data_IF_097328250652
#
_entry.id   IF_097328250652
#
_cell.length_a   1.000
_cell.length_b   1.000
_cell.length_c   1.000
_cell.angle_alpha   90.00
_cell.angle_beta   90.00
_cell.angle_gamma   90.00
#
_symmetry.space_group_name_H-M   'P 1'
#
loop_
_entity.id
_entity.type
_entity.pdbx_description
1 polymer ?
#
# COMPACT_ATOMS: atom_id res chain seq x y z
N UNK A 1 -40.79 47.07 41.13
CA UNK A 1 -39.57 46.87 40.20
C UNK A 1 -39.62 46.36 38.86
N UNK A 2 -39.63 46.80 38.05
CA UNK A 2 -39.98 46.24 36.78
C UNK A 2 -39.82 45.05 36.04
N UNK A 3 -41.01 44.36 35.83
CA UNK A 3 -40.43 42.68 35.20
C UNK A 3 -39.18 43.02 33.89
N UNK A 4 -39.55 44.23 33.57
CA UNK A 4 -38.73 44.25 32.13
C UNK A 4 -37.36 44.48 32.57
N UNK A 5 -37.06 45.13 33.54
CA UNK A 5 -35.55 45.45 33.75
C UNK A 5 -34.91 44.62 34.30
N UNK A 6 -35.38 43.42 34.62
CA UNK A 6 -34.92 42.07 35.20
C UNK A 6 -34.62 41.04 34.35
N UNK A 7 -35.91 41.10 33.38
CA UNK A 7 -35.46 40.02 31.85
C UNK A 7 -34.07 41.32 31.09
N UNK A 8 -33.90 41.95 31.43
CA UNK A 8 -33.06 42.72 30.64
C UNK A 8 -31.75 42.31 31.32
N UNK A 9 -31.41 42.62 32.71
CA UNK A 9 -30.50 42.42 33.34
C UNK A 9 -30.00 40.57 32.80
N UNK A 10 -30.83 40.21 32.71
CA UNK A 10 -30.89 38.65 32.44
C UNK A 10 -30.05 38.37 31.09
N UNK A 11 -30.59 38.72 30.16
CA UNK A 11 -30.02 38.87 28.90
C UNK A 11 -28.91 39.54 28.62
N UNK A 12 -28.77 40.45 29.27
CA UNK A 12 -27.19 41.17 29.68
C UNK A 12 -25.97 40.24 30.22
N UNK A 13 -26.41 39.69 31.19
CA UNK A 13 -25.45 38.54 31.74
C UNK A 13 -24.78 37.17 30.89
N UNK A 14 -26.18 36.63 30.33
CA UNK A 14 -25.90 35.80 29.49
C UNK A 14 -25.27 36.23 27.96
N UNK A 15 -25.47 36.96 27.65
CA UNK A 15 -24.27 37.56 26.43
C UNK A 15 -22.87 37.69 26.89
N UNK A 16 -22.85 37.80 28.08
CA UNK A 16 -21.21 37.74 28.21
C UNK A 16 -20.88 36.84 28.66
N UNK A 17 -21.26 35.62 28.87
CA UNK A 17 -20.53 34.44 29.01
C UNK A 17 -20.48 33.79 27.80
N UNK A 18 -20.89 34.17 26.49
CA UNK A 18 -20.76 33.48 24.87
C UNK A 18 -19.13 33.79 24.71
N UNK A 19 -18.65 34.86 24.81
CA UNK A 19 -17.05 35.07 25.43
C UNK A 19 -16.08 34.77 24.76
N UNK A 20 -15.93 33.57 26.37
CA UNK A 20 -14.52 33.44 26.70
C UNK A 20 -14.36 31.69 26.47
N UNK A 21 -15.13 31.29 25.24
CA UNK A 21 -14.58 29.87 24.44
C UNK A 21 -13.92 30.26 23.62
N UNK A 22 -13.30 31.26 23.05
CA UNK A 22 -12.29 30.89 21.81
C UNK A 22 -11.32 29.92 22.65
N UNK A 23 -11.07 28.78 21.64
CA UNK A 23 -10.62 27.54 22.12
C UNK A 23 -9.11 28.11 21.12
N UNK A 24 -8.21 28.45 21.28
CA UNK A 24 -7.20 28.64 20.37
C UNK A 24 -6.38 27.52 19.27
N UNK A 25 -7.18 27.29 18.47
CA UNK A 25 -6.75 26.09 17.15
C UNK A 25 -5.54 26.09 17.36
N UNK A 26 -5.34 25.53 18.23
CA UNK A 26 -3.20 24.84 17.89
C UNK A 26 -3.37 24.21 16.96
N UNK A 27 -3.16 24.58 15.73
CA UNK A 27 -2.84 23.89 14.34
C UNK A 27 -1.45 23.35 14.96
N UNK A 28 -1.52 21.77 15.05
CA UNK A 28 -0.18 21.39 15.45
C UNK A 28 0.62 20.91 14.01
N UNK A 29 0.99 21.78 13.67
CA UNK A 29 2.27 21.75 12.77
C UNK A 29 3.12 20.83 12.91
N UNK A 30 2.72 19.49 12.59
CA UNK A 30 3.02 18.24 12.56
C UNK A 30 4.24 18.18 11.86
N UNK A 31 5.75 18.03 12.43
CA UNK A 31 6.77 18.56 12.45
C UNK A 31 7.75 16.87 10.94
N UNK A 32 7.18 17.10 9.68
CA UNK A 32 7.80 16.08 8.76
C UNK A 32 9.37 16.06 9.65
N UNK A 33 9.74 15.20 9.47
CA UNK A 33 11.30 14.37 10.00
C UNK A 33 11.76 13.55 9.13
N UNK A 34 13.11 13.05 8.86
CA UNK A 34 13.54 11.89 7.67
C UNK A 34 13.03 10.78 8.05
N UNK A 35 12.78 9.97 7.32
CA UNK A 35 11.95 8.70 7.91
C UNK A 35 12.20 7.53 6.65
N UNK A 36 12.88 6.11 7.47
CA UNK A 36 13.08 4.86 6.72
C UNK A 36 12.17 3.92 7.18
N UNK A 37 11.75 3.12 5.85
CA UNK A 37 10.44 2.01 6.23
C UNK A 37 11.02 0.85 5.30
N UNK A 38 10.97 0.13 5.66
CA UNK A 38 10.78 -1.03 4.81
C UNK A 38 9.29 -1.85 4.71
N UNK A 39 9.24 -2.42 3.64
CA UNK A 39 7.86 -2.90 3.36
C UNK A 39 8.32 -4.21 2.11
N UNK A 40 7.35 -5.04 2.64
CA UNK A 40 7.29 -6.45 1.78
C UNK A 40 5.64 -6.23 0.77
N UNK A 41 6.04 -5.99 -0.71
CA UNK A 41 4.77 -6.06 -1.51
C UNK A 41 4.63 -7.38 -2.16
N UNK A 42 3.59 -7.50 -2.90
CA UNK A 42 3.21 -9.07 -4.04
C UNK A 42 3.36 -7.92 -5.23
N UNK A 43 4.16 -9.21 -6.12
CA UNK A 43 3.79 -8.69 -7.43
C UNK A 43 2.06 -8.06 -7.56
N UNK A 44 2.24 -6.95 -8.55
CA UNK A 44 1.08 -6.38 -8.81
C UNK A 44 -0.15 -5.53 -7.88
N UNK A 45 0.34 -5.77 -6.59
CA UNK A 45 0.05 -5.05 -5.53
C UNK A 45 0.62 -3.59 -5.52
N UNK A 46 -0.83 -2.83 -5.46
CA UNK A 46 -0.33 -1.33 -5.34
C UNK A 46 -0.71 -0.81 -3.35
N UNK A 47 0.08 0.24 -3.05
CA UNK A 47 0.74 0.33 -1.65
C UNK A 47 0.84 2.23 -1.56
N UNK A 48 -0.46 3.21 -0.87
CA UNK A 48 0.07 4.35 -1.13
C UNK A 48 0.75 4.64 0.38
N UNK A 49 1.57 5.28 -0.12
CA UNK A 49 2.36 6.77 0.65
C UNK A 49 1.55 7.45 1.29
N UNK A 50 1.21 7.34 2.61
CA UNK A 50 0.60 8.30 3.48
C UNK A 50 1.40 9.84 3.67
N UNK A 51 1.82 10.79 3.52
CA UNK A 51 2.83 11.73 3.50
C UNK A 51 1.61 13.02 3.98
N UNK A 52 1.95 13.75 5.50
CA UNK A 52 1.77 14.98 5.76
C UNK A 52 1.51 16.42 5.14
N UNK A 53 2.37 16.01 3.57
CA UNK A 53 2.84 16.99 2.58
C UNK A 53 2.93 16.66 1.33
N UNK A 54 2.70 17.24 0.57
CA UNK A 54 2.92 16.78 -0.88
C UNK A 54 4.44 16.90 -1.01
N UNK A 55 5.01 15.15 -1.59
CA UNK A 55 6.57 15.10 -1.65
C UNK A 55 6.77 14.45 -2.86
N UNK A 56 8.01 15.26 -3.55
CA UNK A 56 8.42 14.24 -5.02
C UNK A 56 9.03 12.99 -4.79
N UNK A 57 8.60 12.10 -5.56
CA UNK A 57 8.84 10.53 -5.49
C UNK A 57 9.88 10.28 -6.30
N UNK A 58 10.82 9.04 -6.43
CA UNK A 58 11.71 8.19 -7.19
C UNK A 58 12.28 6.78 -7.02
N UNK A 59 11.75 5.83 -7.99
CA UNK A 59 11.94 4.77 -7.77
C UNK A 59 13.23 4.47 -8.15
N UNK A 60 14.04 3.26 -7.05
CA UNK A 60 15.71 3.29 -7.81
C UNK A 60 15.40 2.48 -8.71
N UNK A 61 14.25 1.66 -9.09
CA UNK A 61 14.16 0.51 -10.24
C UNK A 61 12.60 0.45 -10.73
N UNK A 62 12.42 1.11 -11.82
CA UNK A 62 10.95 1.15 -12.14
C UNK A 62 10.62 0.05 -12.87
N UNK A 63 11.52 -0.93 -13.16
CA UNK A 63 11.01 -2.59 -13.86
C UNK A 63 10.62 -3.11 -12.15
N UNK A 64 11.18 -2.92 -11.39
CA UNK A 64 10.77 -3.88 -9.95
C UNK A 64 9.26 -3.14 -9.27
N UNK A 65 9.37 -1.58 -9.01
CA UNK A 65 8.23 -1.69 -8.96
C UNK A 65 8.33 0.31 -9.34
N UNK A 66 6.84 1.31 -9.82
CA UNK A 66 6.79 2.28 -9.94
C UNK A 66 6.62 3.20 -8.36
N UNK A 67 6.33 4.40 -8.83
CA UNK A 67 5.99 5.22 -7.78
C UNK A 67 4.87 6.67 -8.39
N UNK A 68 3.58 6.92 -8.36
CA UNK A 68 2.74 7.71 -8.72
C UNK A 68 3.56 9.20 -8.03
N UNK A 69 3.16 10.51 -8.71
CA UNK A 69 3.49 11.72 -7.93
C UNK A 69 2.87 11.68 -6.59
N UNK A 70 1.12 11.27 -6.77
CA UNK A 70 0.48 11.06 -5.54
C UNK A 70 1.02 10.15 -4.77
N UNK A 71 2.16 9.11 -4.57
CA UNK A 71 2.73 8.94 -3.78
C UNK A 71 2.16 7.18 -3.41
N UNK A 72 1.59 6.94 -4.81
CA UNK A 72 1.11 5.22 -4.78
C UNK A 72 2.54 4.29 -5.79
N UNK A 73 2.28 2.89 -4.77
CA UNK A 73 4.23 2.30 -5.35
C UNK A 73 3.22 1.26 -6.11
N UNK A 74 3.60 1.21 -6.90
CA UNK A 74 3.17 -0.45 -7.68
C UNK A 74 4.24 -1.38 -7.91
N UNK A 75 4.12 -2.69 -7.16
CA UNK A 75 5.00 -3.58 -7.58
C UNK A 75 4.81 -3.92 -8.63
N UNK A 76 5.91 -4.41 -9.78
CA UNK A 76 5.97 -4.71 -11.08
C UNK A 76 6.84 -6.35 -11.05
N UNK A 77 7.37 -6.49 -10.65
CA UNK A 77 8.76 -7.22 -10.64
C UNK A 77 9.12 -8.06 -9.02
N UNK A 78 9.39 -8.99 -9.15
CA UNK A 78 9.91 -9.75 -7.65
C UNK A 78 11.64 -9.43 -7.82
N UNK A 79 12.21 -8.56 -6.87
CA UNK A 79 13.54 -7.84 -6.57
C UNK A 79 13.30 -7.20 -5.38
N UNK A 80 13.87 -6.35 -4.94
CA UNK A 80 14.57 -5.40 -4.27
C UNK A 80 14.48 -4.05 -4.64
N UNK A 81 14.25 -2.76 -4.23
CA UNK A 81 13.81 -1.68 -5.12
C UNK A 81 14.22 -0.41 -3.92
N UNK A 82 14.35 0.54 -3.78
CA UNK A 82 14.20 1.79 -2.80
C UNK A 82 13.42 3.36 -3.17
N UNK A 83 12.41 3.23 -2.59
CA UNK A 83 11.39 4.56 -3.17
C UNK A 83 11.91 5.36 -2.18
N UNK A 84 12.35 7.19 -3.16
CA UNK A 84 12.47 8.15 -2.21
C UNK A 84 11.31 9.16 -2.35
N UNK A 85 11.05 9.23 -1.37
CA UNK A 85 10.06 10.69 -1.27
C UNK A 85 10.70 11.89 -0.36
N UNK A 86 11.18 13.01 -1.84
CA UNK A 86 12.14 14.32 -0.62
C UNK A 86 10.58 15.40 -0.84
N UNK A 87 10.66 16.38 0.76
CA UNK A 87 10.18 17.42 0.54
C UNK A 87 10.66 18.25 1.00
N UNK A 88 11.70 19.88 0.42
CA UNK A 88 12.22 20.55 1.48
C UNK A 88 13.49 19.78 1.29
N UNK A 89 14.18 19.92 2.48
CA UNK A 89 15.24 18.75 3.13
C UNK A 89 14.95 17.87 4.05
N UNK A 90 13.98 17.21 3.86
CA UNK A 90 13.13 16.12 4.58
C UNK A 90 13.25 15.28 3.40
N UNK A 91 13.66 13.56 3.35
CA UNK A 91 13.90 12.90 3.03
C UNK A 91 13.26 11.61 3.35
N UNK A 92 12.46 10.76 2.90
CA UNK A 92 11.59 9.59 3.18
C UNK A 92 12.02 8.34 2.25
N UNK A 93 12.53 7.22 2.64
CA UNK A 93 13.35 6.36 2.19
C UNK A 93 12.33 5.17 2.42
N UNK A 94 11.65 4.13 1.62
CA UNK A 94 11.29 2.71 1.52
C UNK A 94 11.92 2.30 0.47
N UNK A 95 12.43 1.20 1.56
CA UNK A 95 13.15 -0.12 1.38
C UNK A 95 11.93 -1.48 0.98
N UNK A 96 11.68 -1.78 -0.02
CA UNK A 96 10.47 -2.34 -0.64
C UNK A 96 11.12 -3.69 -1.20
N UNK A 97 10.92 -5.14 -0.86
CA UNK A 97 10.79 -6.09 -1.36
C UNK A 97 9.43 -6.74 -1.60
N UNK A 98 9.56 -6.83 -3.08
CA UNK A 98 9.03 -7.14 -3.93
C UNK A 98 9.18 -8.56 -4.04
N UNK A 99 7.85 -9.66 -3.40
CA UNK A 99 8.06 -11.06 -3.59
C UNK A 99 6.31 -11.08 -4.91
N UNK A 100 7.06 -12.41 -5.14
CA UNK A 100 6.13 -13.38 -6.41
C UNK A 100 4.42 -13.40 -5.58
N UNK A 101 3.50 -13.23 -6.64
CA UNK A 101 2.37 -13.32 -5.46
C UNK A 101 2.08 -15.25 -5.51
N UNK A 102 1.91 -15.46 -3.93
CA UNK A 102 1.58 -16.80 -3.57
C UNK A 102 0.43 -17.05 -4.27
N UNK A 103 0.50 -18.48 -4.88
CA UNK A 103 -1.19 -18.66 -5.44
C UNK A 103 -1.97 -19.36 -4.03
N UNK A 104 -3.28 -19.08 -3.87
CA UNK A 104 -4.02 -19.07 -3.07
C UNK A 104 -4.02 -20.90 -2.68
N UNK A 105 -4.00 -21.31 -1.46
CA UNK A 105 -3.89 -22.88 -1.12
C UNK A 105 -5.31 -23.33 -1.52
N UNK A 106 -5.41 -24.28 -2.03
CA UNK A 106 -6.60 -24.86 -3.21
C UNK A 106 -6.56 -24.68 -4.53
N UNK A 107 -5.82 -23.14 -4.97
CA UNK A 107 -5.65 -23.09 -6.65
C UNK A 107 -5.49 -24.05 -7.14
N UNK A 108 -6.16 -24.29 -8.53
CA UNK A 108 -5.67 -25.20 -9.63
C UNK A 108 -4.91 -24.91 -10.71
N UNK A 109 -3.93 -25.40 -10.65
CA UNK A 109 -2.84 -25.41 -11.89
C UNK A 109 -2.37 -26.59 -12.75
N UNK A 110 -2.06 -25.79 -13.69
CA UNK A 110 -2.00 -26.97 -15.16
C UNK A 110 -0.38 -27.76 -14.83
N UNK A 111 -0.84 -28.95 -15.09
CA UNK A 111 0.94 -29.48 -14.77
C UNK A 111 0.57 -30.96 -16.37
N UNK A 112 1.89 -31.52 -16.84
CA UNK A 112 2.16 -32.37 -17.96
C UNK A 112 2.17 -33.57 -17.52
N UNK A 113 2.53 -34.55 -17.59
CA UNK A 113 3.36 -35.97 -16.93
C UNK A 113 5.15 -36.01 -18.06
N UNK A 114 4.89 -35.30 -19.06
CA UNK A 114 6.56 -35.19 -19.35
C UNK A 114 7.33 -33.47 -18.69
N UNK A 115 6.61 -32.96 -18.20
CA UNK A 115 6.82 -31.88 -17.46
C UNK A 115 7.67 -31.86 -16.01
N UNK A 116 7.75 -31.34 -15.46
CA UNK A 116 8.32 -31.19 -13.94
C UNK A 116 8.10 -29.57 -13.18
N UNK A 117 6.98 -28.96 -14.21
CA UNK A 117 6.44 -28.19 -13.61
C UNK A 117 5.15 -27.08 -13.76
N UNK A 118 4.03 -26.99 -12.32
CA UNK A 118 3.05 -26.24 -12.73
C UNK A 118 3.12 -25.08 -12.65
N UNK A 119 1.55 -24.72 -13.54
CA UNK A 119 1.59 -23.31 -14.73
C UNK A 119 0.18 -22.65 -14.17
N UNK A 120 0.09 -21.62 -14.40
CA UNK A 120 -1.78 -20.99 -13.78
C UNK A 120 -2.18 -21.11 -15.26
N UNK A 121 -1.37 -21.33 -16.08
CA UNK A 121 -2.09 -21.03 -17.71
C UNK A 121 -1.96 -22.40 -18.44
N UNK A 122 -2.56 -23.22 -19.12
CA UNK A 122 -2.54 -24.43 -19.98
C UNK A 122 -1.51 -23.64 -21.60
N UNK A 123 -1.21 -22.31 -21.38
CA UNK A 123 -1.07 -21.87 -22.08
C UNK A 123 0.45 -21.40 -22.35
N UNK A 124 1.20 -21.10 -20.89
CA UNK A 124 2.73 -20.82 -20.56
C UNK A 124 3.36 -21.02 -21.38
N UNK A 125 3.40 -22.40 -21.49
CA UNK A 125 4.09 -23.32 -22.38
C UNK A 125 3.77 -24.42 -22.99
N UNK A 126 4.80 -25.16 -24.02
CA UNK A 126 4.19 -25.53 -24.80
C UNK A 126 4.05 -27.39 -24.22
N UNK A 127 2.92 -27.24 -23.61
CA UNK A 127 2.51 -28.51 -22.32
C UNK A 127 1.93 -30.14 -23.53
N UNK A 128 2.04 -30.81 -23.33
CA UNK A 128 1.54 -32.04 -23.57
C UNK A 128 0.33 -32.24 -23.40
N UNK A 129 -0.51 -32.44 -23.61
CA UNK A 129 -1.93 -33.28 -22.90
C UNK A 129 -1.61 -32.49 -21.52
N UNK A 130 -1.89 -31.03 -20.95
CA UNK A 130 -1.92 -30.42 -19.97
C UNK A 130 -3.22 -30.57 -19.10
N UNK A 131 -3.24 -31.20 -18.13
CA UNK A 131 -4.51 -31.08 -17.11
C UNK A 131 -4.55 -30.74 -15.44
N UNK A 132 -5.28 -30.49 -14.88
CA UNK A 132 -5.44 -29.71 -13.63
C UNK A 132 -5.36 -30.63 -12.55
N UNK A 133 -4.88 -29.76 -11.76
CA UNK A 133 -4.72 -30.30 -10.04
C UNK A 133 -4.33 -29.27 -9.29
N UNK A 134 -4.52 -29.72 -7.88
CA UNK A 134 -4.59 -28.73 -6.67
C UNK A 134 -3.10 -28.32 -6.56
N UNK A 135 -2.36 -27.26 -6.12
CA UNK A 135 -1.22 -26.56 -5.76
C UNK A 135 -0.26 -27.97 -5.48
N UNK A 136 -1.39 -28.52 -3.88
CA UNK A 136 -0.82 -29.60 -3.01
C UNK A 136 -0.46 -30.97 -3.59
N UNK A 137 -1.26 -30.89 -4.75
CA UNK A 137 -1.33 -32.39 -5.11
C UNK A 137 0.07 -32.16 -6.42
N UNK A 138 0.41 -30.82 -7.37
CA UNK A 138 1.49 -30.65 -8.05
C UNK A 138 2.96 -30.67 -7.16
N UNK A 139 2.58 -30.07 -5.83
CA UNK A 139 4.09 -30.16 -5.03
C UNK A 139 4.13 -31.95 -4.44
N UNK A 140 3.39 -32.39 -4.12
CA UNK A 140 3.71 -34.09 -3.88
C UNK A 140 3.98 -34.48 -4.80
N UNK A 141 3.84 -34.74 -6.06
CA UNK A 141 3.84 -35.31 -7.38
C UNK A 141 5.34 -34.52 -7.57
N UNK A 142 6.09 -33.91 -6.90
CA UNK A 142 7.54 -33.38 -7.21
C UNK A 142 7.40 -31.92 -8.28
N UNK A 143 6.41 -31.57 -8.88
CA UNK A 143 6.31 -30.41 -9.53
C UNK A 143 6.40 -29.27 -8.63
N UNK A 144 7.51 -28.43 -9.32
CA UNK A 144 7.99 -26.92 -8.97
C UNK A 144 6.99 -25.67 -9.74
N UNK A 145 7.10 -24.38 -9.64
CA UNK A 145 6.55 -23.67 -9.95
C UNK A 145 7.13 -22.88 -11.41
N UNK A 146 6.64 -22.90 -11.91
CA UNK A 146 6.78 -22.04 -12.86
C UNK A 146 7.66 -20.62 -12.98
N UNK A 147 9.00 -20.57 -13.49
CA UNK A 147 9.17 -19.02 -13.26
C UNK A 147 8.64 -18.19 -14.41
N UNK A 148 8.00 -18.64 -15.37
CA UNK A 148 7.12 -17.31 -16.33
C UNK A 148 5.80 -16.92 -15.67
N UNK A 149 5.11 -18.22 -15.02
CA UNK A 149 3.89 -18.10 -14.53
C UNK A 149 3.81 -16.86 -12.64
N UNK A 150 4.94 -17.19 -12.56
CA UNK A 150 4.73 -16.99 -10.89
C UNK A 150 6.44 -15.75 -10.73
N UNK A 151 6.36 -14.94 -12.09
CA UNK A 151 7.45 -14.18 -12.07
C UNK A 151 6.68 -12.57 -10.55
#
# INVERSE_FOLDING_TARGET
MNKKKKLLSLILSMVMILSLFTVPVQATTKKVANQTKSITMVVNQKKAIKAPVKMTYKSSNPKIATVSSKGVITAKSKGSVVVTGKYKSVKWTYKIKVIAKKAPLGTYVWICDTGKKYHLSKDCSKMNNPYRVTISEAKVRGYDACKKCYR
#
